data_IF_976581997391
#
_entry.id   IF_976581997391
#
_cell.length_a   1.000
_cell.length_b   1.000
_cell.length_c   1.000
_cell.angle_alpha   90.00
_cell.angle_beta   90.00
_cell.angle_gamma   90.00
#
_symmetry.space_group_name_H-M   'P 1'
#
loop_
_entity.id
_entity.type
_entity.pdbx_description
1 polymer ?
#
# COMPACT_ATOMS: atom_id res chain seq x y z
N UNK A 1 -14.78 -51.94 66.04
CA UNK A 1 -15.83 -52.97 64.96
C UNK A 1 -15.18 -52.34 63.81
N UNK A 2 -13.94 -53.01 63.48
CA UNK A 2 -13.50 -52.76 61.72
C UNK A 2 -14.43 -53.22 61.16
N UNK A 3 -14.72 -52.76 59.75
CA UNK A 3 -14.23 -53.41 58.54
C UNK A 3 -13.39 -52.43 57.23
N UNK A 4 -12.22 -52.20 57.44
CA UNK A 4 -11.52 -53.33 56.41
C UNK A 4 -10.55 -52.58 54.99
N UNK A 5 -9.52 -52.76 55.31
CA UNK A 5 -8.57 -52.05 54.26
C UNK A 5 -8.93 -52.36 52.53
N UNK A 6 -8.75 -51.70 51.60
CA UNK A 6 -7.80 -52.01 50.44
C UNK A 6 -6.71 -50.55 50.23
N UNK A 7 -5.75 -51.54 50.11
CA UNK A 7 -4.46 -50.51 49.57
C UNK A 7 -4.63 -50.27 47.87
N UNK A 8 -3.94 -48.70 47.79
CA UNK A 8 -3.87 -48.16 46.65
C UNK A 8 -2.85 -48.01 46.22
N UNK A 9 -2.09 -49.03 45.18
CA UNK A 9 -0.34 -48.89 44.28
C UNK A 9 -0.77 -47.48 44.27
N UNK A 10 0.57 -46.75 44.69
CA UNK A 10 0.90 -45.22 44.12
C UNK A 10 2.02 -46.22 42.97
N UNK A 11 1.11 -45.55 41.59
CA UNK A 11 2.15 -45.75 40.28
C UNK A 11 2.63 -44.35 39.65
N UNK A 12 3.94 -43.96 40.09
CA UNK A 12 4.92 -43.19 39.71
C UNK A 12 4.60 -43.05 38.58
N UNK A 13 3.95 -42.07 37.60
CA UNK A 13 4.03 -41.82 36.03
C UNK A 13 4.77 -40.97 36.06
N UNK A 14 6.04 -40.79 35.90
CA UNK A 14 6.89 -40.59 35.81
C UNK A 14 6.60 -39.51 33.81
N UNK A 15 5.76 -38.82 33.75
CA UNK A 15 5.79 -38.30 32.55
C UNK A 15 6.64 -37.51 32.35
N UNK A 16 7.78 -37.59 31.55
CA UNK A 16 8.63 -36.75 30.81
C UNK A 16 8.05 -35.37 30.35
N UNK A 17 8.19 -33.89 30.34
CA UNK A 17 7.55 -33.24 30.33
C UNK A 17 8.42 -32.92 28.90
N UNK A 18 8.47 -33.25 28.03
CA UNK A 18 8.81 -32.95 26.78
C UNK A 18 8.62 -31.84 26.50
N UNK A 19 9.73 -30.39 26.53
CA UNK A 19 9.88 -29.37 26.50
C UNK A 19 9.50 -28.96 24.74
N UNK A 20 8.53 -27.80 24.70
CA UNK A 20 8.31 -27.98 23.04
C UNK A 20 9.70 -27.51 22.67
N UNK A 21 10.18 -27.81 21.68
CA UNK A 21 11.23 -27.65 20.91
C UNK A 21 10.93 -26.12 20.02
N UNK A 22 11.90 -24.99 20.06
CA UNK A 22 11.05 -24.05 19.32
C UNK A 22 11.06 -24.63 18.05
N UNK A 23 9.56 -24.32 17.50
CA UNK A 23 9.47 -24.06 16.38
C UNK A 23 10.31 -23.21 15.67
N UNK A 24 10.99 -24.07 14.57
CA UNK A 24 12.10 -23.15 13.34
C UNK A 24 10.91 -22.96 12.79
N UNK A 25 10.26 -21.76 12.93
CA UNK A 25 9.85 -20.92 12.10
C UNK A 25 11.01 -20.31 10.51
N UNK A 26 10.38 -21.33 9.51
CA UNK A 26 10.68 -21.19 8.21
C UNK A 26 10.56 -20.23 7.96
N UNK A 27 11.42 -18.93 7.85
CA UNK A 27 10.67 -17.48 7.12
C UNK A 27 10.23 -18.22 5.94
N UNK A 28 8.93 -18.11 6.24
CA UNK A 28 7.31 -18.04 5.24
C UNK A 28 7.88 -17.37 3.97
N UNK A 29 8.63 -17.49 3.52
CA UNK A 29 8.76 -16.48 2.06
C UNK A 29 7.25 -15.50 1.54
N UNK A 30 7.53 -14.48 1.27
CA UNK A 30 6.45 -13.54 0.92
C UNK A 30 6.79 -13.85 -0.69
N UNK A 31 5.44 -13.93 -1.39
CA UNK A 31 5.79 -14.49 -2.97
C UNK A 31 6.50 -13.33 -3.11
N UNK A 32 7.81 -13.47 -3.67
CA UNK A 32 8.47 -12.85 -4.54
C UNK A 32 7.16 -12.50 -5.72
N UNK A 33 7.47 -11.11 -6.08
CA UNK A 33 6.65 -10.64 -7.21
C UNK A 33 6.47 -12.02 -8.47
N UNK A 34 5.27 -12.35 -8.18
CA UNK A 34 4.45 -13.60 -9.60
C UNK A 34 4.03 -12.49 -10.13
N UNK A 35 3.13 -13.14 -11.38
CA UNK A 35 3.81 -14.64 -11.98
C UNK A 35 5.38 -14.54 -12.51
N UNK A 36 5.53 -15.35 -12.14
CA UNK A 36 6.39 -16.82 -12.96
C UNK A 36 7.01 -16.75 -14.46
N UNK A 37 6.88 -15.12 -15.08
CA UNK A 37 6.94 -14.97 -16.26
C UNK A 37 7.43 -13.65 -16.64
N UNK A 38 8.28 -13.22 -17.59
CA UNK A 38 9.23 -12.43 -17.90
C UNK A 38 7.96 -10.45 -17.90
N UNK A 39 7.32 -10.10 -17.90
CA UNK A 39 5.85 -8.97 -17.61
C UNK A 39 6.15 -8.58 -16.39
N UNK A 40 7.24 -7.52 -15.87
CA UNK A 40 7.63 -7.29 -14.26
C UNK A 40 7.52 -5.29 -14.02
N UNK A 41 6.88 -4.62 -15.38
CA UNK A 41 6.30 -3.52 -15.55
C UNK A 41 4.77 -3.26 -14.53
N UNK A 42 4.64 -2.60 -14.14
CA UNK A 42 3.26 -1.86 -13.30
C UNK A 42 3.05 -0.58 -14.24
N UNK A 43 1.78 -0.08 -14.48
CA UNK A 43 1.04 1.03 -14.84
C UNK A 43 0.20 1.84 -13.75
N UNK A 44 0.16 2.72 -13.52
CA UNK A 44 -0.54 3.80 -12.75
C UNK A 44 -1.73 4.09 -13.65
N UNK A 45 -3.02 3.90 -13.26
CA UNK A 45 -3.95 4.39 -13.96
C UNK A 45 -4.46 5.19 -13.49
N UNK A 46 -4.41 6.20 -13.11
CA UNK A 46 -4.25 7.48 -12.07
C UNK A 46 -5.65 8.17 -12.18
N UNK A 47 -6.48 7.81 -11.82
CA UNK A 47 -7.67 8.75 -11.90
C UNK A 47 -8.65 8.26 -12.87
N UNK A 48 -8.35 7.48 -13.82
CA UNK A 48 -9.19 6.19 -14.72
C UNK A 48 -10.71 5.80 -14.15
N UNK A 49 -11.24 6.12 -14.69
CA UNK A 49 -12.68 4.67 -14.96
C UNK A 49 -12.25 3.99 -15.05
N UNK A 50 -13.26 2.71 -14.00
CA UNK A 50 -12.83 1.02 -14.21
C UNK A 50 -13.25 0.83 -15.43
N UNK A 51 -14.22 1.60 -17.01
CA UNK A 51 -14.54 0.87 -18.11
C UNK A 51 -13.21 2.00 -19.08
N UNK A 52 -13.26 2.51 -18.31
CA UNK A 52 -11.54 2.93 -19.36
C UNK A 52 -10.29 2.31 -19.13
N UNK A 53 -10.25 1.76 -18.14
CA UNK A 53 -9.09 0.80 -17.79
C UNK A 53 -9.14 -0.36 -18.33
N UNK A 54 -10.00 -1.02 -18.24
CA UNK A 54 -10.87 -2.63 -18.80
C UNK A 54 -10.48 -2.51 -20.66
N UNK A 55 -10.84 -1.16 -21.39
CA UNK A 55 -10.23 -0.75 -22.54
C UNK A 55 -8.74 -0.64 -22.52
N UNK A 56 -8.40 -0.07 -21.61
CA UNK A 56 -6.81 0.29 -21.97
C UNK A 56 -6.31 -1.41 -21.63
N UNK A 57 -6.36 -1.61 -20.41
CA UNK A 57 -5.88 -2.85 -20.59
C UNK A 57 -6.28 -4.05 -21.79
N UNK A 58 -7.09 -4.03 -23.02
CA UNK A 58 -7.39 -4.55 -24.25
C UNK A 58 -6.27 -4.21 -25.32
N UNK A 59 -6.70 -2.99 -25.36
CA UNK A 59 -6.03 -2.16 -26.69
C UNK A 59 -4.34 -2.09 -26.07
N UNK A 60 -3.96 -1.34 -25.39
CA UNK A 60 -2.60 -1.41 -25.28
C UNK A 60 -2.06 -2.28 -24.05
N UNK A 61 -2.40 -2.02 -22.95
CA UNK A 61 -1.35 -2.48 -21.69
C UNK A 61 -0.67 -4.22 -21.71
N UNK A 62 -1.88 -4.84 -22.42
CA UNK A 62 -1.84 -6.34 -22.05
C UNK A 62 -1.00 -6.37 -23.38
N UNK A 63 -1.11 -5.81 -24.81
CA UNK A 63 -0.19 -5.91 -25.65
C UNK A 63 1.23 -5.44 -25.87
N UNK A 64 1.37 -4.28 -25.10
CA UNK A 64 2.60 -3.59 -24.64
C UNK A 64 3.59 -4.60 -23.78
N UNK A 65 3.04 -5.27 -22.96
CA UNK A 65 3.84 -6.67 -22.24
C UNK A 65 3.71 -5.79 -20.53
N UNK A 66 2.93 -5.07 -20.27
CA UNK A 66 2.93 -4.53 -18.68
C UNK A 66 2.36 -6.05 -18.11
N UNK A 67 2.75 -5.99 -17.08
CA UNK A 67 2.57 -7.11 -15.88
C UNK A 67 1.29 -6.71 -14.99
N UNK A 68 1.42 -5.22 -14.60
CA UNK A 68 0.04 -5.15 -13.77
C UNK A 68 -0.05 -4.04 -14.23
N UNK A 69 -1.67 -3.00 -13.67
CA UNK A 69 -2.22 -2.26 -13.33
C UNK A 69 -2.68 -1.65 -12.16
N UNK A 70 -2.32 -0.66 -11.94
CA UNK A 70 -2.33 -0.31 -10.53
C UNK A 70 -3.66 0.94 -10.26
N UNK A 71 -4.59 0.76 -9.89
CA UNK A 71 -5.63 1.52 -9.55
C UNK A 71 -6.02 2.69 -9.14
N UNK A 72 -6.59 3.41 -8.75
CA UNK A 72 -7.23 4.74 -7.83
C UNK A 72 -7.92 3.85 -6.95
N UNK A 73 -7.75 4.28 -5.50
CA UNK A 73 -8.63 3.91 -4.51
C UNK A 73 -9.96 3.40 -5.05
N UNK A 74 -10.69 1.70 -4.82
CA UNK A 74 -11.56 1.74 -5.30
C UNK A 74 -13.26 2.15 -4.18
N UNK A 75 -12.47 2.18 -2.72
CA UNK A 75 -14.09 2.20 -2.10
C UNK A 75 -14.82 3.29 -2.08
N UNK A 76 -15.75 3.59 -1.21
CA UNK A 76 -15.86 4.96 -0.55
C UNK A 76 -15.57 5.89 -0.12
N UNK A 77 -15.41 7.02 -0.96
CA UNK A 77 -14.74 8.26 -0.30
C UNK A 77 -15.03 9.44 -0.23
N UNK A 78 -14.75 10.47 0.57
CA UNK A 78 -15.47 12.02 0.56
C UNK A 78 -16.30 12.74 -1.26
N UNK A 79 -16.65 13.47 -0.94
CA UNK A 79 -17.47 14.07 -2.11
C UNK A 79 -16.71 15.31 -2.58
N UNK A 80 -16.40 15.53 -3.87
CA UNK A 80 -15.74 16.39 -4.46
C UNK A 80 -14.78 15.99 -5.58
N UNK A 81 -14.18 17.28 -6.14
CA UNK A 81 -13.48 17.11 -7.84
C UNK A 81 -12.16 16.82 -7.64
N UNK A 82 -11.59 17.07 -6.80
CA UNK A 82 -10.45 17.18 -6.45
C UNK A 82 -9.62 15.65 -6.08
N UNK A 83 -8.22 15.48 -7.44
CA UNK A 83 -7.78 13.84 -7.23
C UNK A 83 -8.05 13.04 -5.57
N UNK A 84 -7.10 14.29 -4.73
CA UNK A 84 -7.10 13.72 -3.29
C UNK A 84 -8.23 13.56 -2.72
N UNK A 85 -9.07 13.22 -2.74
CA UNK A 85 -10.62 12.89 -2.45
C UNK A 85 -10.96 11.22 -2.37
N UNK A 86 -10.14 11.04 -3.57
CA UNK A 86 -10.19 9.61 -3.35
C UNK A 86 -9.29 8.35 -2.31
N UNK A 87 -8.43 9.40 -1.42
CA UNK A 87 -7.73 9.04 -0.40
C UNK A 87 -8.39 9.28 1.01
N UNK A 88 -9.44 10.08 1.30
CA UNK A 88 -10.50 10.16 2.26
C UNK A 88 -11.09 9.02 2.02
N UNK A 89 -11.22 8.12 3.09
CA UNK A 89 -12.29 6.89 2.89
C UNK A 89 -13.43 7.22 3.24
N UNK A 90 -14.40 7.11 3.62
CA UNK A 90 -15.87 6.42 4.21
C UNK A 90 -16.27 5.61 4.32
N UNK A 91 -16.84 5.03 3.41
CA UNK A 91 -16.68 3.80 3.97
C UNK A 91 -15.85 2.20 2.85
N UNK A 92 -16.20 1.08 3.61
CA UNK A 92 -15.61 -0.36 2.41
C UNK A 92 -16.43 -0.18 0.93
N UNK A 93 -17.68 0.54 0.93
CA UNK A 93 -18.31 0.25 -0.07
C UNK A 93 -17.76 0.22 -1.58
N UNK A 94 -17.59 -0.55 -2.60
CA UNK A 94 -17.33 -0.31 -3.75
C UNK A 94 -17.28 0.73 -4.70
N UNK A 95 -17.72 1.78 -4.61
CA UNK A 95 -18.71 3.03 -5.41
C UNK A 95 -17.64 4.25 -4.75
N UNK A 96 -17.22 4.58 -6.25
CA UNK A 96 -16.27 5.86 -5.98
C UNK A 96 -16.60 6.50 -7.32
N UNK A 97 -15.77 7.62 -7.01
CA UNK A 97 -15.79 8.60 -8.80
C UNK A 97 -15.37 8.14 -10.19
N UNK A 98 -15.01 6.67 -9.65
CA UNK A 98 -14.77 5.80 -10.67
C UNK A 98 -15.14 5.04 -11.41
N UNK A 99 -16.03 4.50 -10.46
CA UNK A 99 -17.71 3.50 -10.59
C UNK A 99 -17.71 2.88 -9.61
N UNK A 100 -18.50 1.91 -10.11
CA UNK A 100 -18.97 0.85 -9.11
C UNK A 100 -18.26 -0.54 -8.91
N UNK A 101 -19.17 -1.11 -7.93
CA UNK A 101 -18.25 -2.76 -7.72
C UNK A 101 -18.80 -3.73 -9.10
N UNK A 102 -19.82 -3.51 -9.39
CA UNK A 102 -20.12 -4.52 -10.55
C UNK A 102 -18.87 -4.06 -11.84
N UNK A 103 -18.86 -2.29 -11.96
CA UNK A 103 -17.51 -2.11 -13.52
C UNK A 103 -16.20 -2.42 -12.99
N UNK A 104 -16.27 -2.44 -11.44
CA UNK A 104 -14.53 -2.37 -11.19
C UNK A 104 -14.31 -4.30 -11.31
N UNK A 105 -15.04 -5.28 -10.62
CA UNK A 105 -14.69 -6.55 -11.04
C UNK A 105 -14.82 -7.03 -12.71
N UNK A 106 -15.82 -5.94 -13.73
CA UNK A 106 -15.94 -6.49 -14.60
C UNK A 106 -14.53 -6.12 -15.57
N UNK A 107 -13.74 -4.93 -14.97
CA UNK A 107 -12.15 -4.51 -15.36
C UNK A 107 -11.11 -4.92 -15.01
N UNK A 108 -11.39 -5.74 -13.35
CA UNK A 108 -10.44 -7.01 -13.32
C UNK A 108 -10.93 -7.86 -14.42
N UNK A 109 -11.85 -8.62 -14.62
CA UNK A 109 -11.94 -9.85 -15.47
C UNK A 109 -11.24 -9.46 -17.14
N UNK A 110 -11.65 -8.04 -17.10
CA UNK A 110 -11.12 -7.50 -19.12
C UNK A 110 -9.51 -7.81 -19.13
N UNK A 111 -9.10 -6.98 -17.83
CA UNK A 111 -7.31 -6.77 -17.72
C UNK A 111 -6.82 -8.25 -17.47
N UNK A 112 -7.56 -9.20 -16.40
CA UNK A 112 -6.41 -10.37 -16.59
C UNK A 112 -6.91 -11.42 -17.93
N UNK A 113 -8.21 -11.27 -18.69
CA UNK A 113 -8.38 -11.76 -20.38
C UNK A 113 -7.20 -11.43 -20.84
N UNK A 114 -6.71 -9.94 -21.04
CA UNK A 114 -5.50 -9.36 -21.61
C UNK A 114 -4.34 -9.75 -20.90
N UNK A 115 -4.09 -10.73 -20.02
CA UNK A 115 -3.19 -11.32 -19.52
C UNK A 115 -2.65 -10.17 -18.05
N UNK A 116 -3.12 -8.69 -17.91
CA UNK A 116 -2.63 -7.73 -16.94
C UNK A 116 -2.88 -8.27 -15.50
N UNK A 117 -2.30 -8.12 -14.75
CA UNK A 117 -3.00 -8.06 -13.12
C UNK A 117 -3.16 -6.97 -12.92
N UNK A 118 -4.13 -6.81 -11.79
CA UNK A 118 -4.78 -5.62 -10.85
C UNK A 118 -4.15 -5.68 -9.44
N UNK A 119 -3.51 -4.54 -9.42
CA UNK A 119 -2.99 -3.46 -7.79
C UNK A 119 -4.11 -2.93 -7.83
N UNK A 120 -4.67 -2.86 -6.45
CA UNK A 120 -5.76 -1.67 -6.05
C UNK A 120 -4.81 -0.81 -4.29
N UNK A 121 -4.87 0.82 -5.34
CA UNK A 121 -4.62 1.53 -3.76
C UNK A 121 -5.30 1.17 -2.87
N UNK A 122 -4.68 1.48 -1.44
CA UNK A 122 -5.37 0.69 -0.49
C UNK A 122 -5.15 1.19 0.70
N UNK A 123 -6.04 1.90 1.22
CA UNK A 123 -5.85 2.77 2.28
C UNK A 123 -6.66 2.27 3.67
N UNK A 124 -5.09 1.57 4.76
CA UNK A 124 -5.31 1.32 5.72
C UNK A 124 -5.03 1.75 6.68
N UNK A 125 -3.98 3.27 6.85
CA UNK A 125 -3.88 3.85 7.78
C UNK A 125 -5.07 4.56 8.45
N UNK A 126 -5.86 5.76 7.77
CA UNK A 126 -6.48 6.62 8.03
C UNK A 126 -8.04 6.55 7.93
N UNK A 127 -9.26 7.20 8.40
CA UNK A 127 -10.13 7.77 7.07
C UNK A 127 -10.67 9.39 6.90
N UNK A 128 -11.64 9.98 6.88
CA UNK A 128 -11.61 11.20 6.12
C UNK A 128 -10.73 12.14 7.58
N UNK A 129 -10.31 13.49 6.82
CA UNK A 129 -10.41 14.90 7.35
C UNK A 129 -10.75 15.55 7.79
N UNK A 130 -12.45 15.66 7.11
CA UNK A 130 -13.35 16.74 7.54
C UNK A 130 -14.69 16.57 8.71
N UNK A 131 -15.26 17.21 9.28
CA UNK A 131 -15.74 17.51 10.76
C UNK A 131 -16.43 16.25 10.63
N UNK A 132 -17.68 16.58 8.69
CA UNK A 132 -18.63 15.63 9.14
C UNK A 132 -18.63 15.55 7.51
N UNK A 133 -19.47 14.74 6.72
CA UNK A 133 -20.06 15.01 5.15
C UNK A 133 -20.89 13.54 4.98
N UNK A 134 -20.90 13.25 4.08
CA UNK A 134 -21.33 11.76 2.88
C UNK A 134 -20.74 11.91 1.84
N UNK A 135 -20.33 10.66 1.59
CA UNK A 135 -19.57 10.08 0.72
C UNK A 135 -20.17 9.84 -0.52
N UNK A 136 -19.34 9.47 -1.20
CA UNK A 136 -19.85 9.62 -3.05
C UNK A 136 -20.77 8.77 -2.95
N UNK A 137 -20.80 7.35 -1.95
CA UNK A 137 -22.32 6.00 -2.27
C UNK A 137 -22.80 6.42 -0.85
N UNK A 138 -23.25 7.16 -0.15
CA UNK A 138 -24.44 8.02 0.41
C UNK A 138 -24.01 7.47 2.07
N UNK A 139 -23.29 7.13 1.94
CA UNK A 139 -22.60 6.99 4.00
C UNK A 139 -22.06 8.22 4.72
N UNK A 140 -22.99 8.32 5.44
CA UNK A 140 -22.65 9.75 6.86
C UNK A 140 -21.43 9.45 7.62
N UNK A 141 -20.58 10.37 8.02
CA UNK A 141 -19.45 10.47 9.04
C UNK A 141 -19.24 11.41 9.16
N UNK A 142 -18.62 11.35 10.80
CA UNK A 142 -17.81 12.63 11.28
C UNK A 142 -16.76 12.23 11.78
N UNK A 143 -15.69 13.22 11.69
CA UNK A 143 -14.97 12.68 12.21
C UNK A 143 -13.96 11.81 12.73
N UNK A 144 -14.60 11.40 13.43
CA UNK A 144 -14.36 9.83 14.18
C UNK A 144 -14.83 8.80 14.57
N UNK A 145 -16.27 8.99 13.30
CA UNK A 145 -17.25 8.31 13.84
C UNK A 145 -18.16 8.21 12.27
N UNK A 146 -18.18 6.47 11.84
CA UNK A 146 -17.86 6.03 10.86
C UNK A 146 -19.19 4.46 10.71
N UNK A 147 -20.75 5.30 10.62
CA UNK A 147 -21.84 4.36 11.04
C UNK A 147 -21.50 3.37 10.72
N UNK A 148 -21.69 1.95 11.58
CA UNK A 148 -21.37 0.44 11.32
C UNK A 148 -20.07 0.21 11.19
N UNK A 149 -18.88 0.68 11.20
CA UNK A 149 -17.65 0.30 10.53
C UNK A 149 -17.06 1.28 11.90
N UNK A 150 -16.43 2.29 12.08
CA UNK A 150 -15.87 2.65 13.07
C UNK A 150 -16.48 4.01 13.73
N UNK A 151 -16.00 3.45 15.32
CA UNK A 151 -16.78 4.96 16.33
C UNK A 151 -14.77 5.38 16.94
N UNK A 152 -15.12 6.56 17.97
CA UNK A 152 -14.10 7.33 18.46
C UNK A 152 -12.93 6.24 18.96
N UNK A 153 -13.20 4.77 19.37
CA UNK A 153 -12.30 4.64 20.19
C UNK A 153 -11.49 3.55 19.20
N UNK A 154 -11.63 3.59 17.60
CA UNK A 154 -11.21 2.53 16.81
C UNK A 154 -9.97 3.47 16.19
N UNK A 155 -9.91 5.12 16.71
CA UNK A 155 -8.89 5.88 16.50
C UNK A 155 -7.85 6.14 17.62
N UNK A 156 -6.81 6.05 17.50
CA UNK A 156 -5.73 7.19 17.72
C UNK A 156 -6.09 8.74 18.83
N UNK A 157 -5.52 9.08 19.04
CA UNK A 157 -6.07 10.10 19.78
C UNK A 157 -4.96 9.88 20.81
N UNK A 158 -3.42 10.94 19.77
CA UNK A 158 -1.83 10.78 20.09
C UNK A 158 -1.67 11.43 21.37
N UNK A 159 -2.57 12.73 21.75
CA UNK A 159 -2.16 13.39 23.08
C UNK A 159 -0.93 14.34 22.85
N UNK A 160 -0.13 14.44 21.91
CA UNK A 160 1.28 14.68 21.53
C UNK A 160 1.30 16.43 20.97
N UNK A 161 0.36 16.73 20.02
CA UNK A 161 0.09 17.83 19.20
C UNK A 161 -1.64 18.23 19.27
N UNK A 162 -1.16 19.65 19.77
CA UNK A 162 -2.91 20.41 19.24
C UNK A 162 -3.24 19.77 18.02
N UNK A 163 -4.70 19.13 17.80
CA UNK A 163 -6.03 18.38 17.13
C UNK A 163 -4.87 16.91 16.71
N UNK A 164 -3.95 16.22 16.87
CA UNK A 164 -3.27 15.42 16.98
C UNK A 164 -2.90 14.91 15.97
N UNK A 165 -2.78 16.32 15.47
CA UNK A 165 -1.62 16.18 14.07
C UNK A 165 -0.67 16.17 14.28
N UNK A 166 0.46 15.46 13.31
CA UNK A 166 1.85 15.17 13.03
C UNK A 166 2.53 16.82 12.82
N UNK A 167 3.29 17.03 13.79
CA UNK A 167 4.25 17.84 13.70
C UNK A 167 5.30 17.79 13.43
N UNK A 168 6.27 16.62 14.52
CA UNK A 168 7.19 16.46 14.50
C UNK A 168 7.50 14.85 13.72
N UNK A 169 8.37 14.85 12.67
CA UNK A 169 8.39 13.38 12.14
C UNK A 169 9.70 12.97 12.43
N UNK A 170 10.50 13.50 13.71
CA UNK A 170 11.46 12.85 14.21
C UNK A 170 11.31 12.02 15.45
N UNK A 171 9.78 12.35 15.65
CA UNK A 171 9.10 11.53 16.58
C UNK A 171 7.93 10.21 15.96
N UNK A 172 8.51 9.23 16.18
CA UNK A 172 8.23 7.93 15.73
C UNK A 172 6.51 7.72 15.96
N UNK A 173 6.37 7.78 17.39
CA UNK A 173 4.79 7.65 18.05
C UNK A 173 4.06 8.43 17.76
N UNK A 174 4.51 10.17 17.37
CA UNK A 174 4.00 10.87 16.45
C UNK A 174 3.28 10.47 14.93
N UNK A 175 4.56 10.34 14.05
CA UNK A 175 4.41 9.80 13.31
C UNK A 175 3.21 8.75 12.58
N UNK A 176 3.24 7.86 13.75
CA UNK A 176 2.33 6.48 13.83
C UNK A 176 1.09 6.50 14.77
N UNK A 177 0.74 7.52 15.40
CA UNK A 177 -0.20 7.17 15.86
C UNK A 177 -1.13 8.82 15.75
N UNK A 178 -0.33 9.82 15.28
CA UNK A 178 -0.85 11.25 14.96
C UNK A 178 -1.42 11.11 13.68
N UNK A 179 -2.53 12.69 13.33
CA UNK A 179 -3.10 12.23 12.18
C UNK A 179 -2.28 13.07 11.33
N UNK A 180 -1.93 12.21 10.10
CA UNK A 180 -1.23 12.99 8.56
C UNK A 180 -2.41 13.97 8.12
N UNK A 181 -2.06 15.23 8.44
CA UNK A 181 -2.75 16.46 7.37
C UNK A 181 -4.35 16.45 8.01
N UNK A 182 -4.71 16.01 9.50
CA UNK A 182 -5.83 16.26 9.98
C UNK A 182 -6.75 14.58 9.37
N UNK A 183 -5.91 13.53 9.12
CA UNK A 183 -6.82 12.29 9.01
C UNK A 183 -7.29 11.50 9.55
N UNK A 184 -8.54 11.38 10.34
CA UNK A 184 -8.34 10.27 11.27
C UNK A 184 -7.91 8.97 11.27
N UNK A 185 -6.54 9.40 12.37
CA UNK A 185 -5.50 7.82 12.34
C UNK A 185 -6.44 6.49 12.81
N UNK A 186 -6.15 5.38 12.25
CA UNK A 186 -6.93 4.41 12.70
C UNK A 186 -5.99 3.57 13.95
N UNK A 187 -6.58 3.37 14.86
CA UNK A 187 -6.20 2.43 15.50
C UNK A 187 -5.85 0.86 15.50
N UNK A 188 -4.60 0.99 14.43
CA UNK A 188 -4.14 -0.20 13.31
C UNK A 188 -3.29 -1.47 14.49
N UNK A 189 -3.19 -0.77 15.94
CA UNK A 189 -2.45 -1.70 16.81
C UNK A 189 -3.88 -2.45 17.68
N UNK A 190 -5.29 -2.45 17.37
CA UNK A 190 -6.19 -3.44 17.72
C UNK A 190 -6.77 -4.34 17.18
N UNK A 191 -7.63 -5.01 17.70
CA UNK A 191 -7.82 -6.31 16.76
C UNK A 191 -9.09 -6.28 16.06
N UNK A 192 -9.70 -4.91 16.41
CA UNK A 192 -10.96 -4.98 15.53
C UNK A 192 -10.84 -4.03 14.28
N UNK A 193 -9.76 -3.00 14.67
CA UNK A 193 -9.49 -2.26 12.98
C UNK A 193 -8.76 -3.41 12.39
N UNK A 194 -7.91 -4.32 12.44
CA UNK A 194 -7.25 -4.89 11.63
C UNK A 194 -8.22 -5.69 10.88
N UNK A 195 -9.09 -6.82 12.09
CA UNK A 195 -10.22 -7.60 11.11
C UNK A 195 -10.93 -6.60 10.40
N UNK A 196 -11.01 -5.78 10.81
CA UNK A 196 -12.03 -4.59 9.99
C UNK A 196 -11.04 -4.47 8.01
N UNK A 197 -10.05 -4.54 8.65
CA UNK A 197 -8.91 -3.73 7.53
C UNK A 197 -8.86 -5.04 6.58
N UNK A 198 -8.37 -6.12 7.01
CA UNK A 198 -8.46 -8.01 6.78
C UNK A 198 -9.37 -8.05 5.95
N UNK A 199 -10.91 -7.81 6.50
CA UNK A 199 -12.11 -8.03 5.85
C UNK A 199 -12.36 -6.84 4.46
N UNK A 200 -11.82 -6.02 4.29
CA UNK A 200 -12.18 -5.18 2.82
C UNK A 200 -10.83 -5.56 2.48
N UNK A 201 -9.62 -5.86 2.81
CA UNK A 201 -8.37 -6.73 1.71
C UNK A 201 -9.16 -7.98 1.08
N UNK A 202 -9.98 -8.90 1.86
CA UNK A 202 -10.37 -9.97 1.12
C UNK A 202 -11.62 -9.91 0.93
N UNK A 203 -11.95 -9.23 0.44
CA UNK A 203 -13.45 -8.30 -0.32
C UNK A 203 -13.08 -8.21 -1.91
N UNK A 204 -12.07 -7.84 -1.31
CA UNK A 204 -11.24 -7.50 -3.02
C UNK A 204 -10.45 -8.32 -3.58
N UNK A 205 -9.54 -9.16 -2.85
CA UNK A 205 -8.86 -10.67 -3.51
C UNK A 205 -10.37 -11.53 -3.98
N UNK A 206 -11.31 -11.34 -3.33
CA UNK A 206 -12.59 -11.94 -3.65
C UNK A 206 -12.97 -11.74 -5.24
N UNK A 207 -13.02 -10.40 -5.67
CA UNK A 207 -13.19 -10.00 -6.70
C UNK A 207 -11.99 -10.34 -7.86
N UNK A 208 -11.03 -10.94 -7.56
CA UNK A 208 -9.58 -10.88 -8.46
C UNK A 208 -8.52 -9.99 -8.18
N UNK A 209 -8.89 -9.34 -7.07
CA UNK A 209 -7.46 -8.56 -7.17
C UNK A 209 -5.87 -9.35 -6.88
N UNK A 210 -5.37 -9.05 -7.56
CA UNK A 210 -3.66 -9.48 -7.11
C UNK A 210 -3.07 -8.84 -6.48
N UNK A 211 -3.01 -7.73 -5.77
CA UNK A 211 -2.05 -7.04 -5.42
C UNK A 211 -2.38 -5.65 -4.44
N UNK A 212 -1.77 -5.05 -3.47
CA UNK A 212 -2.28 -3.80 -2.98
C UNK A 212 -0.91 -3.15 -3.21
N UNK A 213 -1.13 -1.90 -3.14
CA UNK A 213 0.23 -0.38 -3.20
C UNK A 213 -0.63 -0.16 -1.48
N UNK A 214 -0.03 -0.26 -0.72
CA UNK A 214 -0.30 0.22 0.90
C UNK A 214 -0.03 1.86 0.84
N UNK A 215 -1.35 2.51 0.65
CA UNK A 215 -1.11 4.35 0.62
C UNK A 215 -0.54 4.13 2.75
N UNK A 216 0.04 5.64 2.32
CA UNK A 216 0.81 6.05 3.70
C UNK A 216 1.27 4.97 4.91
N UNK A 217 1.90 4.05 4.31
CA UNK A 217 2.50 3.12 5.16
C UNK A 217 3.56 3.40 6.23
N UNK A 218 4.35 4.73 6.12
CA UNK A 218 4.93 4.56 7.00
C UNK A 218 4.66 5.36 8.32
N UNK A 219 2.90 5.20 8.04
CA UNK A 219 2.22 6.22 8.88
C UNK A 219 1.68 4.99 9.60
N UNK A 220 1.86 3.74 9.58
CA UNK A 220 1.50 2.36 10.43
C UNK A 220 2.89 1.84 10.82
N UNK A 221 3.08 1.35 12.28
CA UNK A 221 3.45 0.52 12.53
C UNK A 221 3.96 -0.90 11.43
N UNK A 222 5.30 -1.09 11.02
CA UNK A 222 5.66 -2.25 10.03
C UNK A 222 4.86 -3.73 10.36
N UNK A 223 5.19 -4.02 11.79
CA UNK A 223 4.20 -4.87 12.74
C UNK A 223 2.21 -5.34 12.43
N UNK A 224 1.97 -4.11 12.36
CA UNK A 224 0.75 -3.91 12.23
C UNK A 224 0.19 -4.36 10.95
N UNK A 225 0.71 -3.71 9.55
CA UNK A 225 0.79 -4.12 8.49
C UNK A 225 0.94 -5.26 8.60
N UNK A 226 2.18 -6.25 9.12
CA UNK A 226 2.64 -7.52 8.93
C UNK A 226 1.18 -8.37 9.34
N UNK A 227 0.21 -8.01 10.55
CA UNK A 227 -0.81 -8.31 11.52
C UNK A 227 -1.79 -8.35 10.74
N UNK A 228 -2.29 -7.19 9.91
CA UNK A 228 -3.67 -7.34 8.45
C UNK A 228 -3.32 -8.22 7.62
N UNK A 229 -2.23 -7.95 6.57
CA UNK A 229 -1.55 -9.04 5.96
C UNK A 229 -1.66 -10.39 5.96
N UNK A 230 -1.66 -11.16 7.17
CA UNK A 230 -1.70 -12.07 8.12
C UNK A 230 -2.71 -12.62 8.08
N UNK A 231 -4.22 -11.77 7.83
CA UNK A 231 -5.44 -12.42 8.21
C UNK A 231 -5.82 -12.22 6.90
N UNK A 232 -4.98 -11.92 6.06
CA UNK A 232 -5.55 -12.12 4.51
C UNK A 232 -5.65 -13.41 3.85
N UNK A 233 -6.98 -14.02 2.91
CA UNK A 233 -6.87 -15.70 2.27
C UNK A 233 -5.92 -15.85 1.45
N UNK A 234 -5.12 -15.00 0.80
CA UNK A 234 -4.37 -15.13 -0.13
C UNK A 234 -3.56 -14.43 0.02
N UNK A 235 -1.96 -14.57 -0.32
CA UNK A 235 -0.89 -13.74 -0.24
C UNK A 235 -0.54 -13.05 -1.54
N UNK A 236 -1.22 -11.67 -1.67
CA UNK A 236 -1.20 -10.71 -2.79
C UNK A 236 0.57 -10.23 -2.68
N UNK A 237 0.69 -9.30 -3.63
CA UNK A 237 1.62 -8.78 -3.83
C UNK A 237 1.39 -7.62 -3.41
N UNK A 238 2.51 -7.17 -2.46
CA UNK A 238 2.46 -6.00 -2.11
C UNK A 238 3.55 -5.05 -2.09
N UNK A 239 3.06 -3.32 -2.18
CA UNK A 239 4.36 -2.51 -2.66
C UNK A 239 3.43 -1.38 -1.33
N UNK A 240 4.36 -0.81 -0.72
CA UNK A 240 3.87 0.06 0.53
C UNK A 240 5.20 1.57 0.10
N UNK A 241 4.07 2.75 0.70
CA UNK A 241 4.52 4.13 0.28
C UNK A 241 5.26 4.45 1.68
N UNK A 242 6.43 4.29 1.43
CA UNK A 242 7.36 4.48 2.63
C UNK A 242 8.49 5.83 2.63
N UNK A 243 8.11 6.97 2.33
CA UNK A 243 8.49 8.00 2.08
C UNK A 243 9.99 7.88 2.94
N UNK A 244 11.26 7.98 2.42
CA UNK A 244 12.24 8.47 3.21
C UNK A 244 12.48 9.92 3.93
N UNK A 245 12.22 10.20 5.24
CA UNK A 245 13.11 11.71 5.40
C UNK A 245 14.72 11.50 6.24
N UNK A 246 15.45 12.16 5.82
CA UNK A 246 16.56 12.21 6.57
C UNK A 246 16.71 12.83 8.03
N UNK A 247 16.91 11.97 8.70
CA UNK A 247 17.19 11.81 10.49
C UNK A 247 16.15 11.26 11.11
N UNK A 248 14.71 10.77 10.20
CA UNK A 248 14.12 10.44 10.68
C UNK A 248 13.90 8.93 11.21
N UNK A 249 13.22 8.74 12.21
CA UNK A 249 13.46 7.45 12.71
C UNK A 249 13.04 5.81 12.37
N UNK A 250 11.44 6.06 11.24
CA UNK A 250 11.05 5.27 10.31
C UNK A 250 11.87 4.96 9.10
N UNK A 251 12.04 4.01 8.89
CA UNK A 251 12.97 3.97 7.59
C UNK A 251 12.63 2.99 6.58
N UNK A 252 12.80 2.75 4.93
CA UNK A 252 11.59 1.91 4.51
C UNK A 252 12.41 0.40 4.41
N UNK A 253 13.61 0.20 4.93
CA UNK A 253 13.70 -0.94 5.04
C UNK A 253 13.28 -1.86 6.15
N UNK A 254 12.47 -1.32 6.78
CA UNK A 254 11.38 -1.72 8.15
C UNK A 254 10.47 -2.31 7.63
N UNK A 255 10.18 -2.27 6.32
CA UNK A 255 8.56 -2.62 5.59
C UNK A 255 9.06 -3.65 4.40
N UNK A 256 10.28 -3.97 4.51
CA UNK A 256 10.56 -5.11 2.99
C UNK A 256 10.18 -6.73 3.52
N UNK A 257 9.84 -6.74 4.85
CA UNK A 257 9.43 -7.55 5.53
C UNK A 257 8.15 -7.95 5.23
N UNK A 258 7.52 -7.15 4.60
CA UNK A 258 5.73 -7.09 4.63
C UNK A 258 5.26 -7.15 2.69
N UNK A 259 6.44 -6.61 2.12
CA UNK A 259 6.38 -6.74 0.63
C UNK A 259 7.50 -5.84 0.34
N UNK A 260 7.47 -5.33 -1.10
CA UNK A 260 8.42 -4.39 -1.78
C UNK A 260 7.99 -2.92 -1.45
N UNK A 261 8.79 -2.00 -1.84
CA UNK A 261 8.51 -0.22 -0.79
C UNK A 261 8.80 0.41 -1.55
N UNK A 262 7.70 1.52 -1.59
CA UNK A 262 8.40 2.37 -2.94
C UNK A 262 9.89 3.49 -2.43
N UNK A 263 10.64 3.12 -3.56
CA UNK A 263 11.99 3.78 -3.16
C UNK A 263 11.89 5.65 -3.42
N UNK A 264 11.54 6.28 -3.29
CA UNK A 264 11.02 7.61 -3.01
C UNK A 264 12.84 8.16 -3.36
N UNK A 265 13.80 7.77 -2.90
CA UNK A 265 15.21 8.22 -3.51
C UNK A 265 15.37 7.89 -4.63
N UNK A 266 15.18 6.87 -5.04
CA UNK A 266 15.28 6.59 -6.52
C UNK A 266 14.76 7.92 -7.09
N UNK A 267 13.82 8.33 -6.76
CA UNK A 267 12.92 9.57 -7.93
C UNK A 267 13.87 11.09 -7.35
N UNK A 268 14.20 11.27 -6.52
CA UNK A 268 14.92 12.39 -6.12
C UNK A 268 16.04 12.27 -6.85
N UNK A 269 17.13 11.33 -7.12
CA UNK A 269 18.11 10.81 -7.71
C UNK A 269 18.21 10.74 -9.52
N UNK A 270 16.99 10.49 -9.97
CA UNK A 270 16.66 10.39 -11.06
C UNK A 270 16.34 11.52 -11.75
N UNK A 271 15.88 12.54 -11.17
CA UNK A 271 15.52 13.88 -11.30
C UNK A 271 16.64 15.16 -11.47
N UNK A 272 17.69 14.88 -10.17
CA UNK A 272 19.12 15.87 -10.03
C UNK A 272 19.84 15.06 -11.46
N UNK A 273 20.28 13.65 -11.46
CA UNK A 273 21.03 13.41 -12.61
C UNK A 273 20.64 14.21 -14.11
N UNK A 274 19.43 13.74 -14.49
CA UNK A 274 18.74 13.99 -15.48
C UNK A 274 18.54 15.88 -15.56
N UNK A 275 18.74 16.68 -14.77
CA UNK A 275 18.59 17.81 -14.63
C UNK A 275 20.08 18.82 -14.55
N UNK A 276 20.63 17.89 -14.85
CA UNK A 276 22.19 18.82 -14.64
C UNK A 276 23.35 18.15 -14.00
N UNK A 277 22.83 16.98 -13.10
CA UNK A 277 23.58 16.37 -11.96
C UNK A 277 24.91 15.12 -12.99
N UNK A 278 24.31 15.00 -14.06
CA UNK A 278 25.12 13.57 -14.73
C UNK A 278 24.57 12.35 -14.59
N UNK A 279 24.37 11.89 -15.65
CA UNK A 279 23.64 10.50 -15.00
C UNK A 279 24.65 9.25 -14.40
N UNK A 280 26.32 9.56 -14.46
CA UNK A 280 27.05 8.67 -14.14
C UNK A 280 27.32 8.71 -12.59
N UNK A 281 25.86 9.49 -11.98
CA UNK A 281 25.66 9.05 -10.85
C UNK A 281 25.02 8.03 -10.57
N UNK A 282 24.51 7.40 -11.46
CA UNK A 282 23.04 6.39 -11.41
C UNK A 282 24.33 4.84 -11.70
N UNK A 283 25.20 4.69 -11.76
CA UNK A 283 25.80 3.63 -11.96
C UNK A 283 25.72 2.54 -10.90
N UNK A 284 25.64 2.97 -9.56
CA UNK A 284 25.67 1.74 -8.77
C UNK A 284 24.79 2.26 -7.81
N UNK A 285 23.16 2.13 -7.82
CA UNK A 285 22.48 2.61 -6.85
C UNK A 285 21.84 1.46 -6.28
N UNK A 286 22.52 0.36 -6.11
CA UNK A 286 22.43 -0.75 -5.36
C UNK A 286 23.74 -0.50 -3.96
N UNK A 287 24.51 0.66 -4.32
CA UNK A 287 25.33 0.64 -3.09
C UNK A 287 24.95 2.21 -2.64
N UNK A 288 24.08 2.62 -2.63
CA UNK A 288 23.44 3.57 -2.18
C UNK A 288 23.07 3.35 -0.49
N UNK A 289 23.01 2.18 0.29
CA UNK A 289 22.08 2.08 1.76
C UNK A 289 20.44 1.99 1.16
N UNK A 290 20.09 2.17 -0.03
CA UNK A 290 18.57 2.50 -0.22
C UNK A 290 17.92 0.51 0.05
N UNK A 291 16.77 0.88 -0.17
CA UNK A 291 16.33 -1.01 -0.37
C UNK A 291 17.10 -1.58 -0.90
N UNK A 292 16.81 -2.73 -0.93
CA UNK A 292 17.68 -3.20 -1.85
C UNK A 292 16.63 -3.79 -3.59
N UNK A 293 17.72 -3.40 -4.46
CA UNK A 293 16.99 -3.59 -5.91
C UNK A 293 15.98 -4.67 -6.02
N UNK A 294 15.72 -5.79 -5.44
CA UNK A 294 14.76 -7.23 -5.38
C UNK A 294 13.49 -6.79 -5.04
N UNK A 295 13.88 -5.78 -3.53
CA UNK A 295 12.63 -5.55 -2.96
C UNK A 295 12.06 -3.69 -3.45
N UNK A 296 12.39 -2.97 -4.16
CA UNK A 296 12.70 -1.81 -4.21
C UNK A 296 11.76 -1.74 -5.42
N UNK A 297 10.29 -1.19 -5.26
CA UNK A 297 9.55 -0.35 -6.33
C UNK A 297 10.04 1.01 -6.93
N UNK A 298 10.17 1.03 -8.19
CA UNK A 298 11.11 2.30 -8.26
C UNK A 298 9.83 3.20 -9.50
N UNK A 299 10.34 4.50 -9.63
CA UNK A 299 9.34 5.06 -10.57
C UNK A 299 10.25 6.94 -10.40
N UNK A 300 9.87 7.00 -12.03
CA UNK A 300 10.70 8.64 -12.24
C UNK A 300 9.97 9.50 -11.72
N UNK A 301 8.68 9.26 -11.66
CA UNK A 301 7.13 9.94 -10.85
C UNK A 301 6.06 9.09 -10.41
N UNK A 302 5.66 9.39 -9.60
CA UNK A 302 4.27 8.95 -8.69
C UNK A 302 2.98 10.29 -8.77
N UNK A 303 1.94 10.01 -8.78
CA UNK A 303 0.86 11.09 -8.61
C UNK A 303 0.88 12.22 -7.80
N UNK A 304 1.94 11.99 -6.57
CA UNK A 304 2.31 13.03 -5.64
C UNK A 304 3.15 13.98 -6.07
N UNK A 305 4.32 13.53 -6.49
CA UNK A 305 6.14 13.90 -6.73
C UNK A 305 5.72 15.20 -7.87
N UNK A 306 5.06 14.28 -9.01
CA UNK A 306 4.54 15.20 -10.02
C UNK A 306 3.91 16.93 -9.84
N UNK A 307 3.39 16.65 -8.89
CA UNK A 307 2.54 17.91 -8.60
C UNK A 307 3.39 18.76 -7.32
N UNK A 308 4.12 18.67 -6.96
CA UNK A 308 4.95 19.33 -5.82
C UNK A 308 6.66 19.79 -6.29
N UNK A 309 6.46 19.28 -7.30
CA UNK A 309 7.94 19.12 -7.80
C UNK A 309 8.98 18.20 -6.95
N UNK A 310 8.98 17.45 -6.25
CA UNK A 310 10.03 16.33 -6.49
C UNK A 310 10.37 15.37 -7.04
N UNK A 311 9.92 15.32 -8.19
CA UNK A 311 10.09 14.40 -9.28
C UNK A 311 10.36 15.13 -10.88
N UNK A 312 11.07 14.57 -11.78
CA UNK A 312 10.17 15.01 -13.23
C UNK A 312 8.87 14.53 -13.41
N UNK A 313 8.34 15.26 -14.81
CA UNK A 313 7.16 15.00 -14.90
C UNK A 313 6.72 15.39 -16.92
N UNK A 314 5.89 15.16 -17.10
CA UNK A 314 5.93 15.21 -18.73
C UNK A 314 6.18 16.24 -18.88
N UNK A 315 5.75 17.41 -18.40
CA UNK A 315 6.67 18.99 -18.56
C UNK A 315 8.25 18.92 -18.66
N UNK A 316 8.76 18.04 -17.92
CA UNK A 316 10.12 18.48 -18.03
C UNK A 316 10.50 18.92 -19.17
N UNK A 317 11.87 19.75 -19.06
CA UNK A 317 12.66 20.20 -20.25
C UNK A 317 13.43 19.29 -21.07
N UNK A 318 13.81 19.29 -22.10
CA UNK A 318 14.25 18.29 -23.27
C UNK A 318 14.22 16.82 -23.02
N UNK A 319 13.07 16.63 -22.85
CA UNK A 319 13.02 15.28 -22.75
C UNK A 319 13.26 14.67 -21.49
N UNK A 320 13.72 15.06 -21.05
CA UNK A 320 14.10 14.46 -19.29
C UNK A 320 13.40 13.23 -18.77
N UNK A 321 12.02 13.33 -19.02
CA UNK A 321 10.99 12.76 -18.01
C UNK A 321 11.05 11.64 -19.25
N UNK A 322 11.13 11.26 -20.71
CA UNK A 322 11.11 10.26 -21.45
C UNK A 322 12.29 9.83 -21.20
N UNK A 323 13.64 10.54 -21.16
CA UNK A 323 14.70 9.64 -21.33
C UNK A 323 15.09 9.16 -20.47
N UNK A 324 14.56 9.70 -18.69
CA UNK A 324 14.94 9.35 -17.56
C UNK A 324 13.85 7.94 -17.29
N UNK A 325 12.77 8.30 -17.86
CA UNK A 325 11.75 6.28 -17.85
C UNK A 325 12.73 5.87 -18.60
N UNK A 326 13.33 5.07 -20.13
CA UNK A 326 14.26 5.07 -20.77
C UNK A 326 15.26 4.31 -19.91
N UNK A 327 15.90 5.06 -19.10
CA UNK A 327 17.01 4.80 -18.03
C UNK A 327 16.08 3.92 -17.45
N UNK A 328 15.28 4.74 -16.35
CA UNK A 328 14.41 3.55 -15.58
C UNK A 328 14.16 1.76 -15.97
N UNK A 329 13.64 1.87 -17.03
CA UNK A 329 13.10 0.74 -18.19
C UNK A 329 14.50 -0.54 -17.95
N UNK A 330 15.58 0.39 -18.37
CA UNK A 330 16.43 -0.88 -18.95
C UNK A 330 17.86 -0.86 -17.40
N UNK A 331 17.51 -0.35 -16.40
CA UNK A 331 18.21 -0.17 -15.42
C UNK A 331 18.22 -1.72 -14.29
N UNK A 332 19.11 -2.15 -13.89
CA UNK A 332 18.98 -3.26 -13.46
C UNK A 332 18.21 -3.29 -11.45
N UNK A 333 18.23 -1.78 -11.17
CA UNK A 333 18.09 -1.48 -9.44
C UNK A 333 16.74 -0.95 -9.57
N UNK A 334 15.79 -1.80 -8.86
CA UNK A 334 14.65 -2.12 -8.52
C UNK A 334 13.72 -2.95 -9.46
N UNK A 335 12.29 -2.67 -9.19
CA UNK A 335 11.63 -3.16 -10.46
C UNK A 335 10.45 -1.56 -10.89
N UNK A 336 10.46 -1.31 -11.94
CA UNK A 336 10.24 0.22 -12.55
C UNK A 336 8.70 -0.63 -11.98
N UNK A 337 8.16 0.33 -11.58
CA UNK A 337 6.52 1.09 -11.54
C UNK A 337 6.45 2.13 -12.25
N UNK A 338 5.27 1.92 -12.75
CA UNK A 338 4.47 3.55 -13.36
C UNK A 338 5.81 4.26 -14.29
N UNK A 339 6.51 3.07 -15.55
CA UNK A 339 7.55 3.64 -16.43
C UNK A 339 6.66 4.14 -17.73
N UNK A 340 5.74 4.36 -17.58
CA UNK A 340 5.24 5.03 -18.95
C UNK A 340 3.89 5.34 -18.55
N UNK A 341 3.93 6.89 -19.10
CA UNK A 341 2.86 7.69 -19.02
C UNK A 341 1.90 7.91 -18.14
N UNK A 342 2.25 8.60 -17.04
CA UNK A 342 0.79 9.29 -16.19
C UNK A 342 0.40 10.08 -17.43
N UNK A 343 -0.68 8.98 -18.13
CA UNK A 343 -1.50 9.64 -19.43
C UNK A 343 -2.63 10.83 -17.94
N UNK A 344 -2.18 11.72 -17.67
CA UNK A 344 -3.03 12.78 -17.11
C UNK A 344 -3.54 13.51 -18.47
N UNK A 345 -4.42 13.24 -18.59
CA UNK A 345 -5.46 13.90 -19.45
C UNK A 345 -5.26 15.11 -18.57
N UNK A 346 -4.41 16.19 -19.14
CA UNK A 346 -4.90 17.66 -18.68
C UNK A 346 -5.48 17.65 -19.64
N UNK A 347 -7.23 17.63 -20.35
CA UNK A 347 -7.70 18.19 -20.84
C UNK A 347 -9.43 17.87 -20.26
N UNK A 348 -10.40 17.89 -19.13
CA UNK A 348 -11.38 18.83 -19.38
C UNK A 348 -11.78 18.99 -18.04
#
# INVERSE_FOLDING_TARGET
>A
MWPSLLPLLAWTLQGAVASPTPANFTADTLQSRAPSGSKTVIIQMFEWTWASIAAECTNFIGPAGYGFVQVSPPQEHVTGSQWWTDYQPVSYILTSKRGNQAQFQSMITTCHAAGVKVIADTLFNHMTGSDSGTGVAGSSYTHYNYPGIYQTQDFHHCGLEPGDDIVNYDNRVEVQTCELDNLADLGTDTDYVRGVLAAYGNHLISLGIDGFRLDAAKHMPATDIANILSRLTTKPYITQEVIWGAGEPIQPSEYVGNGDVQEFRYTTAVKNAFLGGGISSLQNLDSMGWVSGSQANVFVTNHDTERNGNSLNINSPSNTYITATIFSLAHSYGTPDHPLLVLLWHDR
#
